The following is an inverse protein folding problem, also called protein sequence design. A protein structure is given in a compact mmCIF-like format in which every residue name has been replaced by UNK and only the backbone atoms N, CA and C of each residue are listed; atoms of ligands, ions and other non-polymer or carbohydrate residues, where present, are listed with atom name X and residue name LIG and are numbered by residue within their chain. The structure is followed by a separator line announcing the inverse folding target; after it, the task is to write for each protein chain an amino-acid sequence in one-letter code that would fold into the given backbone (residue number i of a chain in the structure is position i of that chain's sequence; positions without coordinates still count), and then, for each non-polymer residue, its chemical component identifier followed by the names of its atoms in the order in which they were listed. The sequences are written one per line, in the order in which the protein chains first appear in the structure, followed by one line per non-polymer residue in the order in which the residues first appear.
data_IF_443329903073
#
_entry.id   IF_443329903073
#
_cell.length_a   1.000
_cell.length_b   1.000
_cell.length_c   1.000
_cell.angle_alpha   90.00
_cell.angle_beta   90.00
_cell.angle_gamma   90.00
#
_symmetry.space_group_name_H-M   'P 1'
#
loop_
_entity.id
_entity.type
_entity.pdbx_description
1 polymer ?
#
# COMPACT_ATOMS: atom_id res chain seq x y z
N UNK A 1 -16.08 -10.00 -3.57
CA UNK A 1 -15.43 -8.74 -2.30
C UNK A 1 -15.77 -7.08 -2.39
N UNK A 2 -14.90 -6.54 -2.89
CA UNK A 2 -15.26 -5.31 -3.20
C UNK A 2 -16.69 -4.55 -3.89
N UNK A 3 -17.39 -5.27 -4.22
CA UNK A 3 -18.91 -5.38 -4.45
C UNK A 3 -19.81 -5.16 -3.58
N UNK A 4 -19.48 -6.11 -2.23
CA UNK A 4 -20.40 -6.01 -1.34
C UNK A 4 -19.63 -4.90 -0.03
N UNK A 5 -18.82 -4.62 -0.07
CA UNK A 5 -18.17 -3.60 0.59
C UNK A 5 -18.61 -2.45 0.14
N UNK A 6 -18.41 -1.82 -1.50
CA UNK A 6 -19.26 -0.45 -1.69
C UNK A 6 -21.13 -0.61 -1.50
N UNK A 7 -21.47 -2.14 -1.57
CA UNK A 7 -22.54 -2.18 -1.55
C UNK A 7 -23.63 -1.33 -0.15
N UNK A 8 -22.64 -1.34 0.84
CA UNK A 8 -22.85 -1.11 2.27
C UNK A 8 -23.00 -2.32 3.28
N UNK A 9 -22.76 -3.43 2.89
CA UNK A 9 -22.82 -4.73 3.58
C UNK A 9 -21.78 -4.49 4.55
N UNK A 10 -22.28 -5.15 6.16
CA UNK A 10 -21.60 -5.13 7.00
C UNK A 10 -20.12 -6.12 6.83
N UNK A 11 -19.32 -5.79 6.25
CA UNK A 11 -18.11 -6.33 6.42
C UNK A 11 -17.25 -6.77 7.92
N UNK A 12 -17.27 -8.35 7.96
CA UNK A 12 -16.79 -8.70 9.36
C UNK A 12 -15.37 -7.96 9.82
N UNK A 13 -14.98 -7.44 10.98
CA UNK A 13 -14.27 -6.72 11.00
C UNK A 13 -12.90 -6.93 10.74
N UNK A 14 -12.41 -8.97 10.74
CA UNK A 14 -11.41 -9.60 10.01
C UNK A 14 -11.24 -9.02 8.71
N UNK A 15 -11.95 -8.48 7.88
CA UNK A 15 -11.88 -8.46 6.82
C UNK A 15 -11.41 -6.66 6.25
N UNK A 16 -11.98 -6.00 7.11
CA UNK A 16 -11.37 -4.82 7.05
C UNK A 16 -9.84 -4.19 6.69
N UNK A 17 -9.05 -5.28 7.73
CA UNK A 17 -8.04 -4.72 8.39
C UNK A 17 -6.83 -5.14 7.26
N UNK A 18 -6.73 -6.49 7.24
CA UNK A 18 -5.83 -7.46 6.93
C UNK A 18 -5.70 -7.31 5.17
N UNK A 19 -6.29 -6.48 4.17
CA UNK A 19 -6.40 -6.61 2.88
C UNK A 19 -6.51 -5.15 2.39
N UNK A 20 -7.18 -4.48 3.31
CA UNK A 20 -7.72 -2.89 3.13
C UNK A 20 -6.54 -2.56 1.66
N UNK A 21 -5.13 -2.30 2.75
CA UNK A 21 -4.25 -1.83 1.41
C UNK A 21 -4.35 -2.22 -0.09
N UNK A 22 -4.30 -3.34 -0.12
CA UNK A 22 -4.34 -4.35 -1.35
C UNK A 22 -5.45 -3.26 -2.47
N UNK A 23 -6.76 -3.42 -1.27
CA UNK A 23 -8.07 -3.18 -2.27
C UNK A 23 -7.85 -1.33 -2.78
N UNK A 24 -7.23 -0.79 -1.95
CA UNK A 24 -6.97 0.70 -2.01
C UNK A 24 -6.08 0.80 -2.74
N UNK A 25 -4.63 0.27 -3.13
CA UNK A 25 -3.43 -0.21 -4.42
C UNK A 25 -4.35 -0.58 -5.59
N UNK A 26 -5.42 -1.37 -5.69
CA UNK A 26 -5.66 -2.05 -6.78
C UNK A 26 -6.73 -1.02 -7.53
N UNK A 27 -7.73 -0.35 -6.90
CA UNK A 27 -8.29 1.33 -7.24
C UNK A 27 -7.19 1.77 -8.15
N UNK A 28 -6.42 2.60 -7.25
CA UNK A 28 -5.14 3.22 -7.63
C UNK A 28 -4.70 2.90 -8.96
N UNK A 29 -4.24 1.66 -9.05
CA UNK A 29 -3.70 1.24 -9.99
C UNK A 29 -4.24 0.81 -11.17
N UNK A 30 -5.88 0.48 -11.24
CA UNK A 30 -6.95 1.05 -12.40
C UNK A 30 -7.35 2.73 -12.55
N UNK A 31 -6.70 3.49 -11.94
CA UNK A 31 -6.78 5.23 -11.74
C UNK A 31 -8.15 5.60 -11.32
N UNK A 32 -8.74 4.59 -10.77
CA UNK A 32 -10.32 4.91 -9.64
C UNK A 32 -9.91 5.45 -8.61
N UNK A 33 -9.68 6.73 -8.40
CA UNK A 33 -10.02 7.56 -7.58
C UNK A 33 -10.70 7.33 -6.60
N UNK A 34 -12.09 7.95 -7.40
CA UNK A 34 -12.96 8.07 -6.37
C UNK A 34 -13.24 6.73 -5.32
N UNK A 35 -13.18 5.36 -6.41
CA UNK A 35 -13.11 3.96 -5.45
C UNK A 35 -12.42 3.90 -4.26
N UNK A 36 -10.89 4.04 -4.57
CA UNK A 36 -10.22 4.37 -3.63
C UNK A 36 -10.56 5.26 -2.50
N UNK A 37 -10.83 6.60 -2.83
CA UNK A 37 -11.58 7.31 -1.69
C UNK A 37 -12.99 6.53 -0.96
N UNK A 38 -13.71 6.29 -1.56
CA UNK A 38 -15.06 5.29 -1.18
C UNK A 38 -14.13 4.34 0.13
N UNK A 39 -13.45 3.43 -0.36
CA UNK A 39 -12.72 2.37 0.02
C UNK A 39 -11.95 3.20 1.34
N UNK A 40 -11.57 4.27 1.24
CA UNK A 40 -10.34 5.17 2.52
C UNK A 40 -11.40 5.53 3.54
N UNK A 41 -13.01 5.99 2.72
CA UNK A 41 -13.61 6.65 3.43
C UNK A 41 -13.92 5.99 4.88
N UNK A 42 -14.79 4.25 4.34
CA UNK A 42 -15.18 3.49 4.99
C UNK A 42 -14.39 2.29 6.02
N UNK A 43 -13.29 2.55 6.01
CA UNK A 43 -12.25 2.25 6.88
C UNK A 43 -11.78 2.60 7.81
N UNK A 44 -12.33 2.16 8.75
CA UNK A 44 -12.16 2.70 9.87
C UNK A 44 -11.15 2.22 10.96
N UNK A 45 -10.28 2.90 11.89
CA UNK A 45 -9.76 2.48 12.70
C UNK A 45 -10.61 2.00 13.47
N UNK A 46 -9.61 0.12 14.10
CA UNK A 46 -10.07 -0.56 14.94
C UNK A 46 -9.57 -0.22 16.34
N UNK A 47 -10.59 0.12 17.31
CA UNK A 47 -11.08 0.37 18.54
C UNK A 47 -10.33 -0.68 19.51
N UNK A 48 -10.34 -1.66 19.02
CA UNK A 48 -10.90 -3.00 20.09
C UNK A 48 -9.33 -3.80 19.94
N UNK A 49 -8.92 -3.39 21.43
CA UNK A 49 -7.66 -3.96 21.61
C UNK A 49 -7.33 -5.68 21.96
N UNK A 50 -8.62 -6.48 21.64
CA UNK A 50 -9.11 -7.64 21.94
C UNK A 50 -8.38 -8.32 20.55
N UNK A 51 -8.13 -7.87 19.30
CA UNK A 51 -7.92 -8.25 18.28
C UNK A 51 -6.19 -8.72 18.01
N UNK A 52 -5.52 -8.67 19.02
CA UNK A 52 -4.03 -9.18 19.62
C UNK A 52 -3.72 -10.36 19.66
N UNK A 53 -4.77 -11.05 20.01
CA UNK A 53 -4.99 -12.85 20.62
C UNK A 53 -5.31 -13.44 18.72
N UNK A 54 -4.34 -13.66 18.32
CA UNK A 54 -4.59 -15.23 17.81
C UNK A 54 -5.02 -15.76 16.16
N UNK A 55 -5.58 -14.66 15.38
CA UNK A 55 -6.21 -15.07 14.04
C UNK A 55 -5.47 -14.91 12.96
N UNK A 56 -4.54 -14.16 12.27
CA UNK A 56 -4.00 -13.74 11.53
C UNK A 56 -2.71 -13.74 11.41
N UNK A 57 -2.29 -14.19 10.07
CA UNK A 57 -0.69 -14.50 9.55
C UNK A 57 -0.11 -12.87 9.75
N UNK A 58 -0.58 -11.91 10.74
CA UNK A 58 0.06 -10.44 11.24
C UNK A 58 1.21 -11.11 11.39
N UNK A 59 2.42 -10.62 10.46
CA UNK A 59 3.46 -10.84 11.21
C UNK A 59 3.83 -9.90 12.56
N UNK A 60 3.29 -10.49 13.69
CA UNK A 60 3.73 -9.51 14.80
C UNK A 60 5.05 -10.01 14.92
N UNK A 61 5.17 -8.74 14.43
CA UNK A 61 7.45 -8.87 14.89
C UNK A 61 7.00 -8.04 16.54
N UNK A 62 7.36 -8.81 17.76
CA UNK A 62 7.35 -8.60 18.68
C UNK A 62 7.83 -7.01 18.52
N UNK A 63 7.14 -5.82 18.99
CA UNK A 63 7.75 -4.79 19.13
C UNK A 63 7.58 -3.32 18.15
N UNK A 64 7.17 -4.26 16.94
CA UNK A 64 7.07 -3.20 15.72
C UNK A 64 5.69 -3.41 15.57
N UNK A 65 5.49 -2.27 14.86
CA UNK A 65 3.94 -2.02 14.35
C UNK A 65 3.33 -2.85 13.19
N UNK A 66 2.54 -3.53 13.26
CA UNK A 66 1.67 -3.78 11.93
C UNK A 66 1.91 -3.28 10.81
N UNK A 67 2.28 -3.80 9.49
CA UNK A 67 2.86 -3.55 8.93
C UNK A 67 1.15 -3.17 7.95
N UNK A 68 0.19 -4.26 7.80
CA UNK A 68 -0.92 -4.03 6.69
C UNK A 68 -1.46 -2.64 7.56
N UNK A 69 -1.91 -3.04 8.94
CA UNK A 69 -2.52 -2.10 9.35
C UNK A 69 -2.02 -0.33 9.53
N UNK A 70 -0.54 0.19 9.49
CA UNK A 70 0.30 0.97 8.83
C UNK A 70 -0.08 1.37 8.03
N UNK A 71 0.25 0.45 6.66
CA UNK A 71 0.49 1.00 5.52
C UNK A 71 -1.27 0.89 4.80
N UNK A 72 -2.32 0.33 5.33
CA UNK A 72 -3.63 1.22 5.17
C UNK A 72 -3.85 2.26 5.36
N UNK A 73 -3.52 2.43 6.99
CA UNK A 73 -3.83 3.89 7.34
C UNK A 73 -2.84 4.82 7.07
N UNK A 74 -1.80 4.68 5.97
CA UNK A 74 -0.85 5.71 5.50
C UNK A 74 -1.28 5.93 4.49
N UNK A 75 -2.20 4.94 3.44
CA UNK A 75 -2.50 4.78 2.13
C UNK A 75 -3.89 6.02 2.60
N UNK A 76 -4.65 5.55 3.01
CA UNK A 76 -6.07 6.38 3.46
C UNK A 76 -5.98 7.34 4.11
N UNK A 77 -4.68 8.03 4.20
CA UNK A 77 -4.60 9.79 4.59
C UNK A 77 -3.93 10.24 3.42
N UNK A 78 -3.26 9.66 2.37
CA UNK A 78 -2.78 10.18 1.14
C UNK A 78 -4.18 10.44 0.19
N UNK A 79 -5.08 9.17 0.05
CA UNK A 79 -6.15 9.10 -0.59
C UNK A 79 -7.07 10.31 -0.26
N UNK A 80 -6.96 10.53 1.24
CA UNK A 80 -7.85 11.33 1.94
C UNK A 80 -7.73 12.73 1.94
N UNK A 81 -6.37 13.35 1.38
CA UNK A 81 -5.58 14.32 1.62
C UNK A 81 -5.47 14.87 3.31
N UNK A 82 -5.40 13.98 4.13
CA UNK A 82 -4.93 14.26 5.33
C UNK A 82 -3.54 14.25 6.10
N UNK A 83 -3.26 15.55 6.13
CA UNK A 83 -1.56 15.73 6.50
C UNK A 83 -1.17 15.43 7.16
N UNK A 84 -1.88 15.13 8.54
CA UNK A 84 -1.45 15.18 9.85
C UNK A 84 -1.26 13.17 9.74
N UNK A 85 -2.35 12.99 9.37
CA UNK A 85 -2.41 11.69 9.48
C UNK A 85 -1.76 11.33 8.38
N UNK A 86 -1.18 11.80 7.33
CA UNK A 86 -0.09 11.25 6.36
C UNK A 86 1.25 11.29 6.99
N UNK A 87 1.53 11.94 7.81
CA UNK A 87 2.47 12.29 8.43
C UNK A 87 3.04 11.43 10.02
N UNK A 88 1.99 11.24 10.40
CA UNK A 88 1.90 10.25 11.72
C UNK A 88 1.97 8.46 10.97
N UNK A 89 1.10 8.36 9.82
CA UNK A 89 1.13 6.92 9.50
C UNK A 89 2.32 6.48 8.80
N UNK A 90 2.77 7.63 7.91
CA UNK A 90 4.62 7.04 7.31
C UNK A 90 5.13 6.85 8.70
N UNK A 91 5.39 7.88 9.56
CA UNK A 91 6.16 7.34 10.14
C UNK A 91 6.02 5.68 10.82
N UNK A 92 5.10 5.55 11.61
CA UNK A 92 4.72 4.12 11.96
C UNK A 92 4.95 3.08 11.29
N UNK A 93 4.72 3.09 9.54
CA UNK A 93 5.07 2.38 8.43
C UNK A 93 6.40 2.57 8.43
N UNK A 94 7.49 3.24 8.33
CA UNK A 94 8.81 3.24 8.21
C UNK A 94 9.65 2.17 9.32
N UNK A 95 8.80 2.41 10.74
CA UNK A 95 9.18 1.70 11.91
C UNK A 95 8.88 -0.05 11.56
N UNK A 96 7.57 0.00 11.22
CA UNK A 96 7.52 -1.49 10.80
C UNK A 96 8.16 -2.15 9.68
N UNK A 97 8.73 -1.45 8.56
CA UNK A 97 9.44 -1.42 7.59
C UNK A 97 10.62 -2.09 7.95
N UNK A 98 11.57 -1.61 8.95
CA UNK A 98 12.89 -1.92 9.48
C UNK A 98 13.18 -3.51 9.74
N UNK A 99 12.09 -4.46 9.79
CA UNK A 99 11.34 -5.42 10.28
C UNK A 99 12.51 -6.32 9.01
N UNK A 100 13.52 -7.14 9.12
CA UNK A 100 14.25 -7.95 8.49
C UNK A 100 13.02 -8.77 7.40
N UNK A 101 11.69 -9.57 7.59
CA UNK A 101 10.82 -9.65 6.51
C UNK A 101 9.78 -9.11 6.20
N UNK A 102 10.61 -7.62 6.01
CA UNK A 102 9.76 -6.52 5.68
C UNK A 102 10.22 -5.81 4.07
N UNK A 103 11.62 -6.07 4.40
CA UNK A 103 12.90 -5.88 3.45
C UNK A 103 12.24 -5.05 2.34
N UNK A 104 11.70 -6.59 1.43
CA UNK A 104 11.11 -6.57 0.33
C UNK A 104 9.75 -5.82 -0.28
N UNK A 105 9.47 -4.95 1.20
CA UNK A 105 8.56 -3.77 1.08
C UNK A 105 8.74 -2.41 1.71
N UNK A 106 10.15 -2.55 1.57
CA UNK A 106 10.60 -0.94 2.18
C UNK A 106 10.25 -0.14 1.16
N UNK A 107 10.14 -0.50 -0.09
CA UNK A 107 10.18 0.71 -0.87
C UNK A 107 9.11 1.31 -1.05
N UNK A 108 7.55 0.80 -0.56
CA UNK A 108 6.30 1.37 -0.60
C UNK A 108 6.43 2.44 0.55
N UNK A 109 7.54 2.74 1.84
CA UNK A 109 7.37 3.60 2.95
C UNK A 109 8.03 4.75 2.45
N UNK A 110 9.18 4.41 1.50
CA UNK A 110 10.11 5.59 0.35
C UNK A 110 9.04 6.33 -0.16
N UNK A 111 8.33 5.62 -1.02
CA UNK A 111 7.34 6.35 -1.85
C UNK A 111 6.43 7.20 -1.25
N UNK A 112 5.77 7.67 -0.54
CA UNK A 112 4.90 7.85 0.46
C UNK A 112 5.55 8.59 0.93
N UNK A 113 7.19 8.68 1.58
CA UNK A 113 7.74 9.96 2.24
C UNK A 113 8.57 10.63 1.09
N UNK A 114 8.46 9.99 0.28
CA UNK A 114 9.14 11.16 -1.05
C UNK A 114 7.41 12.01 -1.37
N UNK A 115 6.37 11.88 -1.46
CA UNK A 115 5.19 12.21 -1.88
C UNK A 115 4.97 13.18 -0.77
N UNK A 116 4.90 13.01 0.79
CA UNK A 116 4.48 13.65 1.77
C UNK A 116 5.94 14.99 2.11
N UNK A 117 7.43 14.24 1.49
CA UNK A 117 7.96 15.59 1.35
C UNK A 117 8.34 16.50 -0.04
N UNK A 118 7.48 16.00 -0.64
CA UNK A 118 7.31 17.37 -1.70
C UNK A 118 8.80 16.30 -3.19
N UNK A 119 9.29 15.40 -2.68
CA UNK A 119 10.34 14.88 -3.29
C UNK A 119 10.49 13.81 -4.17
N UNK A 120 10.50 14.17 -5.63
CA UNK A 120 10.55 13.55 -6.85
C UNK A 120 11.86 12.18 -6.64
N UNK A 121 12.97 12.95 -5.90
CA UNK A 121 14.17 11.81 -6.15
C UNK A 121 13.84 10.74 -5.11
N UNK A 122 13.48 10.67 -3.85
CA UNK A 122 13.32 9.88 -2.64
C UNK A 122 11.50 8.83 -3.31
N UNK A 123 10.91 9.40 -4.14
CA UNK A 123 9.79 8.67 -4.56
C UNK A 123 10.23 7.60 -5.68
N UNK A 124 11.01 8.43 -6.88
CA UNK A 124 11.15 7.37 -7.72
C UNK A 124 12.71 6.20 -6.97
N UNK A 125 13.06 6.56 -6.21
CA UNK A 125 13.99 5.84 -5.52
C UNK A 125 13.44 4.38 -4.85
N UNK A 126 12.36 5.26 -4.03
CA UNK A 126 11.25 4.14 -3.53
C UNK A 126 10.18 2.96 -4.74
N UNK A 127 10.34 3.87 -5.63
CA UNK A 127 9.68 2.98 -7.16
C UNK A 127 10.65 2.13 -7.39
N UNK A 128 12.01 2.66 -7.65
CA UNK A 128 12.78 1.17 -7.89
C UNK A 128 12.76 0.07 -6.86
N UNK A 129 13.26 0.63 -5.70
CA UNK A 129 13.16 -0.16 -4.19
C UNK A 129 11.72 -1.15 -4.36
N UNK A 130 10.76 -0.81 -4.93
CA UNK A 130 8.80 -1.37 -4.87
C UNK A 130 9.50 -2.46 -6.18
N UNK A 131 10.00 -1.97 -6.79
CA UNK A 131 10.38 -3.18 -8.10
C UNK A 131 11.63 -4.09 -7.72
N UNK A 132 12.13 -4.10 -7.44
CA UNK A 132 13.45 -4.56 -6.60
C UNK A 132 12.95 -5.83 -5.99
N UNK A 133 11.96 -5.10 -5.10
CA UNK A 133 11.07 -6.15 -3.72
C UNK A 133 10.25 -6.94 -4.45
N UNK A 134 9.36 -6.63 -5.45
CA UNK A 134 8.60 -7.26 -6.21
C UNK A 134 9.15 -8.79 -7.02
N UNK A 135 10.24 -8.45 -7.44
CA UNK A 135 11.12 -9.44 -8.20
C UNK A 135 11.53 -10.31 -7.38
N UNK A 136 11.98 -10.08 -6.34
CA UNK A 136 12.41 -11.28 -5.12
C UNK A 136 11.05 -12.04 -4.88
N UNK A 137 9.95 -11.15 -4.47
CA UNK A 137 8.60 -11.88 -4.25
C UNK A 137 7.98 -12.68 -5.86
N UNK A 138 8.28 -12.11 -6.38
CA UNK A 138 7.96 -13.22 -7.46
C UNK A 138 8.68 -14.65 -7.69
N UNK A 139 9.43 -14.78 -6.99
CA UNK A 139 9.95 -16.10 -7.06
C UNK A 139 10.03 -17.25 -5.77
N UNK A 140 10.38 -18.64 -6.15
CA UNK A 140 10.38 -19.22 -4.86
C UNK A 140 9.18 -19.44 -4.45
N UNK A 141 9.10 -19.07 -2.80
CA UNK A 141 7.79 -18.99 -2.37
C UNK A 141 7.32 -17.67 -1.89
N UNK A 142 7.44 -16.75 -3.15
CA UNK A 142 7.24 -15.14 -2.74
C UNK A 142 6.03 -15.34 -2.59
N UNK A 143 5.37 -14.06 -2.30
CA UNK A 143 4.18 -13.43 -2.44
C UNK A 143 3.21 -13.82 -3.49
N UNK A 144 4.41 -13.34 -5.17
CA UNK A 144 3.74 -13.08 -5.89
C UNK A 144 4.09 -14.63 -6.89
N UNK A 145 4.60 -15.21 -6.62
CA UNK A 145 5.27 -16.22 -7.26
C UNK A 145 3.92 -17.41 -7.69
N UNK A 146 3.77 -17.83 -9.05
CA UNK A 146 2.90 -18.49 -9.45
C UNK A 146 1.31 -17.44 -9.88
N UNK A 147 1.74 -16.42 -9.81
CA UNK A 147 0.05 -15.62 -10.13
C UNK A 147 0.71 -14.47 -11.20
N UNK A 148 -0.80 -14.14 -11.38
CA UNK A 148 -0.69 -13.49 -12.11
C UNK A 148 0.56 -12.13 -12.26
N UNK A 149 0.26 -11.85 -10.93
CA UNK A 149 1.10 -10.52 -10.65
C UNK A 149 2.46 -10.80 -10.53
N UNK A 150 3.19 -12.13 -11.13
CA UNK A 150 4.90 -11.95 -11.42
C UNK A 150 5.20 -11.04 -13.03
N UNK A 151 4.46 -11.24 -13.62
CA UNK A 151 4.36 -10.14 -15.08
C UNK A 151 4.08 -9.00 -14.59
N UNK A 152 3.18 -8.45 -14.12
CA UNK A 152 3.14 -6.49 -13.72
C UNK A 152 3.22 -6.43 -12.14
N UNK A 153 3.56 -5.46 -11.66
CA UNK A 153 3.33 -5.08 -10.21
C UNK A 153 2.27 -4.43 -9.93
N UNK A 154 1.06 -5.04 -9.58
CA UNK A 154 0.04 -3.85 -9.82
C UNK A 154 -0.22 -2.97 -8.37
N UNK A 155 0.48 -3.63 -7.43
CA UNK A 155 0.74 -2.27 -6.02
C UNK A 155 1.55 -1.06 -6.73
N UNK A 156 2.94 -1.52 -7.42
CA UNK A 156 4.04 -0.56 -7.61
C UNK A 156 3.06 -0.09 -8.54
N UNK A 157 2.28 -0.11 -9.38
CA UNK A 157 1.07 0.98 -10.38
C UNK A 157 0.48 1.61 -9.42
N UNK A 158 -0.35 1.04 -8.60
CA UNK A 158 -1.06 1.57 -7.86
C UNK A 158 -0.61 3.05 -7.17
N UNK A 159 0.79 2.62 -6.11
CA UNK A 159 1.55 3.99 -5.49
C UNK A 159 1.86 4.76 -6.18
N UNK A 160 2.23 4.59 -7.74
CA UNK A 160 2.85 5.44 -8.73
C UNK A 160 1.60 6.52 -9.32
N UNK A 161 0.53 5.92 -9.29
CA UNK A 161 -0.22 6.75 -9.44
C UNK A 161 -0.70 7.45 -8.80
N UNK A 162 -0.64 7.27 -7.38
CA UNK A 162 -0.96 7.84 -5.90
C UNK A 162 0.11 9.08 -6.28
N UNK A 163 1.38 8.85 -6.23
CA UNK A 163 2.36 9.43 -6.60
C UNK A 163 2.28 11.09 -7.55
N UNK A 164 1.69 10.32 -8.93
CA UNK A 164 1.43 11.00 -9.69
C UNK A 164 0.26 11.93 -9.85
N UNK A 165 -0.66 11.81 -8.98
CA UNK A 165 -2.18 12.12 -8.39
C UNK A 165 -1.88 13.74 -7.47
N UNK A 166 -0.62 12.80 -6.49
CA UNK A 166 -0.23 13.88 -5.94
C UNK A 166 0.94 15.05 -6.15
N UNK A 167 0.73 15.28 -7.54
CA UNK A 167 2.09 16.05 -8.88
C UNK A 167 3.51 15.37 -8.26
N UNK A 168 3.87 14.34 -8.07
CA UNK A 168 5.10 13.90 -8.19
C UNK A 168 5.15 13.18 -9.26
N UNK A 169 6.43 13.76 -10.05
CA UNK A 169 6.58 12.65 -11.52
C UNK A 169 7.30 11.58 -11.02
N UNK A 170 7.01 10.54 -11.88
CA UNK A 170 7.50 9.00 -11.28
C UNK A 170 7.37 8.52 -13.12
N UNK A 171 8.89 8.31 -13.23
CA UNK A 171 9.46 7.51 -14.15
C UNK A 171 9.14 6.30 -14.31
N UNK A 172 8.58 5.91 -15.48
CA UNK A 172 7.93 4.49 -16.20
C UNK A 172 9.45 3.72 -15.30
N UNK A 173 9.04 2.39 -15.44
CA UNK A 173 9.73 0.80 -15.72
C UNK A 173 9.47 -0.52 -16.27
N UNK A 174 9.24 -0.18 -17.45
CA UNK A 174 8.45 -1.44 -17.89
C UNK A 174 9.83 -2.57 -17.95
N UNK A 175 9.17 -3.82 -17.89
CA UNK A 175 8.11 -4.61 -18.11
C UNK A 175 6.42 -3.78 -16.94
N UNK A 176 7.64 -3.99 -15.95
CA UNK A 176 6.73 -3.80 -14.69
C UNK A 176 5.90 -2.98 -14.24
N UNK A 177 6.24 -2.01 -14.92
CA UNK A 177 5.29 -0.71 -14.62
C UNK A 177 5.17 -0.10 -16.19
N UNK A 178 4.06 -0.67 -16.89
CA UNK A 178 4.17 -0.15 -18.41
C UNK A 178 3.47 1.38 -17.82
N UNK A 179 4.07 2.13 -18.96
CA UNK A 179 3.95 3.53 -18.72
C UNK A 179 2.21 3.77 -19.05
N UNK A 180 1.66 3.13 -20.24
CA UNK A 180 0.25 3.18 -20.40
C UNK A 180 -0.40 3.21 -19.48
N UNK A 181 -0.25 2.58 -18.08
CA UNK A 181 -0.86 1.97 -17.06
C UNK A 181 -0.94 3.35 -15.80
N UNK A 182 0.09 4.11 -16.41
CA UNK A 182 0.19 5.42 -15.51
C UNK A 182 -0.70 6.31 -15.90
N UNK A 183 -0.96 7.55 -14.98
CA UNK A 183 -1.69 8.76 -15.06
C UNK A 183 -0.79 9.94 -15.82
N UNK A 184 -1.24 10.18 -16.70
CA UNK A 184 -1.20 11.44 -17.35
C UNK A 184 -1.51 12.70 -17.09
#
# INVERSE_FOLDING_TARGET
MVDRFLAGEPIPPSTVSDLTYKYLLDALAAGDFEGAKQIAEVTEKRHDDSWTEGTNIVIQCEGSEDFAECFTYALKAFVLDRRGDMQHWTGRLEVSLRHPKMKTLAGYGQVLRGILDEDEQTANRGIQAVLEGHQKESKGSGLFAGTAEELICIWGIGISNLALHRGIRIDSSPPLIPGELLLR
#
